data_IF_005909848349
#
_entry.id   IF_005909848349
#
_cell.length_a   1.000
_cell.length_b   1.000
_cell.length_c   1.000
_cell.angle_alpha   90.00
_cell.angle_beta   90.00
_cell.angle_gamma   90.00
#
_symmetry.space_group_name_H-M   'P 1'
#
loop_
_entity.id
_entity.type
_entity.pdbx_description
1 polymer ?
#
# COMPACT_ATOMS: atom_id res chain seq x y z
N UNK A 1 16.00 -16.31 2.32
CA UNK A 1 14.67 -16.28 2.01
C UNK A 1 14.09 -17.53 2.46
N UNK A 2 12.56 -16.73 2.46
CA UNK A 2 12.05 -17.89 3.11
C UNK A 2 10.27 -17.67 2.94
N UNK A 3 9.86 -18.58 1.85
CA UNK A 3 8.39 -18.33 1.37
C UNK A 3 7.53 -19.29 2.72
N UNK A 4 6.31 -18.17 3.23
CA UNK A 4 5.50 -18.59 4.38
C UNK A 4 4.49 -18.46 3.79
N UNK A 5 3.32 -19.22 3.52
CA UNK A 5 1.72 -19.40 3.20
C UNK A 5 1.07 -19.06 4.74
N UNK A 6 -0.08 -18.50 4.57
CA UNK A 6 -0.81 -17.75 5.54
C UNK A 6 -2.30 -17.62 5.27
N UNK A 7 -3.13 -17.54 5.71
CA UNK A 7 -4.79 -17.68 5.27
C UNK A 7 -4.75 -16.20 5.42
N UNK A 8 -5.55 -15.67 4.41
CA UNK A 8 -6.16 -14.96 4.25
C UNK A 8 -7.93 -14.72 3.75
N UNK A 9 -8.46 -14.06 3.41
CA UNK A 9 -10.06 -13.71 2.82
C UNK A 9 -10.14 -12.59 1.31
N UNK A 10 -10.72 -13.37 0.86
CA UNK A 10 -10.81 -12.40 -0.47
C UNK A 10 -12.46 -11.92 -0.28
N UNK A 11 -12.42 -10.75 0.46
CA UNK A 11 -13.68 -10.02 0.21
C UNK A 11 -13.25 -9.04 -0.98
N UNK A 12 -15.11 -8.55 -1.03
CA UNK A 12 -15.57 -7.65 -1.59
C UNK A 12 -15.57 -6.25 -1.37
N UNK A 13 -15.70 -5.05 -1.80
CA UNK A 13 -15.05 -3.88 -1.09
C UNK A 13 -16.32 -3.73 0.54
N UNK A 14 -18.09 -4.41 -0.58
CA UNK A 14 -18.90 -3.84 0.49
C UNK A 14 -18.75 -5.08 1.82
N UNK A 15 -18.44 -6.15 2.01
CA UNK A 15 -17.83 -7.03 3.03
C UNK A 15 -16.46 -6.45 3.52
N UNK A 16 -15.95 -6.23 3.06
CA UNK A 16 -14.70 -5.38 3.80
C UNK A 16 -14.84 -4.27 4.87
N UNK A 17 -15.52 -3.08 4.03
CA UNK A 17 -16.15 -1.91 4.58
C UNK A 17 -17.22 -1.99 5.60
N UNK A 18 -17.98 -3.67 5.81
CA UNK A 18 -18.73 -3.90 6.64
C UNK A 18 -18.06 -4.51 7.99
N UNK A 19 -16.54 -5.00 8.15
CA UNK A 19 -16.40 -5.60 8.78
C UNK A 19 -16.46 -7.35 8.63
N UNK A 20 -17.10 -7.71 7.78
CA UNK A 20 -17.33 -9.09 7.30
C UNK A 20 -16.18 -10.29 7.56
N UNK A 21 -16.43 -11.42 7.76
CA UNK A 21 -15.35 -12.12 8.08
C UNK A 21 -15.84 -13.74 6.63
N UNK A 22 -16.85 -12.98 6.08
CA UNK A 22 -17.55 -14.11 5.54
C UNK A 22 -17.26 -14.23 3.75
N UNK A 23 -15.98 -14.05 3.72
CA UNK A 23 -15.21 -13.66 2.17
C UNK A 23 -14.45 -15.02 2.34
N UNK A 24 -14.23 -15.05 0.71
CA UNK A 24 -13.54 -16.64 0.69
C UNK A 24 -12.24 -16.77 1.24
N UNK A 25 -12.19 -17.99 2.11
CA UNK A 25 -10.51 -18.20 1.97
C UNK A 25 -9.88 -18.29 1.18
N UNK A 26 -8.61 -17.98 1.16
CA UNK A 26 -7.64 -18.35 0.52
C UNK A 26 -6.22 -18.85 1.20
N UNK A 27 -4.98 -19.51 1.06
CA UNK A 27 -3.95 -19.68 1.50
C UNK A 27 -3.30 -18.02 0.29
N UNK A 28 -2.68 -17.13 0.85
CA UNK A 28 -1.85 -16.87 0.01
C UNK A 28 -0.42 -16.83 0.79
N UNK A 29 1.07 -16.38 -0.09
CA UNK A 29 2.14 -16.63 0.40
C UNK A 29 2.66 -15.37 0.71
N UNK A 30 3.86 -14.75 1.44
CA UNK A 30 4.95 -14.00 1.35
C UNK A 30 6.40 -14.18 1.12
N UNK A 31 7.16 -13.16 1.09
CA UNK A 31 8.51 -13.88 0.95
C UNK A 31 9.10 -13.13 2.03
N UNK A 32 9.75 -13.86 2.84
CA UNK A 32 10.35 -13.27 3.80
C UNK A 32 11.86 -13.00 3.55
N UNK A 33 12.73 -11.77 3.76
CA UNK A 33 14.17 -12.01 3.74
C UNK A 33 14.82 -10.91 4.80
N UNK A 34 15.42 -12.00 5.38
CA UNK A 34 16.38 -11.04 6.38
C UNK A 34 17.98 -10.84 6.33
N UNK A 35 18.10 -9.41 6.80
CA UNK A 35 20.05 -9.21 6.33
C UNK A 35 20.79 -9.77 6.77
N UNK A 36 21.35 -10.42 6.30
CA UNK A 36 22.69 -11.57 6.75
C UNK A 36 23.34 -11.23 8.17
N UNK A 37 22.85 -10.01 8.84
CA UNK A 37 23.72 -9.87 10.62
C UNK A 37 22.47 -10.04 11.46
N UNK A 38 22.98 -10.50 12.12
CA UNK A 38 22.95 -10.45 13.61
C UNK A 38 21.49 -11.63 13.96
N UNK A 39 21.62 -12.14 15.33
CA UNK A 39 20.23 -12.82 16.08
C UNK A 39 19.80 -12.23 16.73
N UNK A 40 19.80 -10.96 17.13
CA UNK A 40 18.31 -9.65 17.34
C UNK A 40 17.36 -9.82 16.83
N UNK A 41 16.40 -9.55 17.53
CA UNK A 41 15.09 -9.39 16.14
C UNK A 41 15.38 -8.18 15.84
N UNK A 42 14.59 -8.13 14.45
CA UNK A 42 15.16 -7.12 13.50
C UNK A 42 13.66 -6.36 13.16
N UNK A 43 14.13 -5.08 12.96
CA UNK A 43 12.62 -3.86 12.10
C UNK A 43 12.61 -5.08 10.69
N UNK A 44 11.34 -4.73 10.73
CA UNK A 44 10.51 -5.13 9.22
C UNK A 44 9.74 -4.46 8.47
N UNK A 45 9.59 -4.56 7.12
CA UNK A 45 9.04 -3.87 6.14
C UNK A 45 7.75 -4.87 5.13
N UNK A 46 6.54 -4.61 5.36
CA UNK A 46 5.71 -5.17 4.80
C UNK A 46 5.73 -4.57 3.23
N UNK A 47 5.99 -5.36 2.49
CA UNK A 47 5.44 -4.65 1.11
C UNK A 47 4.29 -5.26 0.07
N UNK A 48 3.91 -4.63 -0.16
CA UNK A 48 2.06 -4.35 -1.02
C UNK A 48 2.29 -4.32 -2.58
N UNK A 49 1.92 -5.22 -3.36
CA UNK A 49 2.14 -4.78 -4.77
C UNK A 49 1.55 -4.05 -5.36
N UNK A 50 1.75 -3.30 -6.39
CA UNK A 50 0.90 -2.49 -7.47
C UNK A 50 -0.28 -3.49 -7.81
N UNK A 51 -1.23 -2.68 -9.15
CA UNK A 51 -1.86 -3.76 -10.08
C UNK A 51 -0.93 -4.26 -10.93
N UNK A 52 0.47 -4.58 -11.36
CA UNK A 52 0.95 -5.20 -11.95
C UNK A 52 1.61 -6.53 -11.41
N UNK A 53 1.29 -6.57 -10.10
CA UNK A 53 1.85 -7.63 -9.45
C UNK A 53 3.26 -7.30 -9.16
N UNK A 54 3.90 -8.34 -8.29
CA UNK A 54 5.58 -8.60 -8.11
C UNK A 54 6.16 -8.75 -8.92
N UNK A 55 6.87 -7.19 -8.98
CA UNK A 55 8.09 -6.96 -10.34
C UNK A 55 9.31 -6.57 -9.71
N UNK A 56 10.32 -6.33 -10.67
CA UNK A 56 11.57 -5.96 -10.45
C UNK A 56 11.82 -4.52 -9.05
N UNK A 57 10.65 -3.88 -9.31
CA UNK A 57 10.89 -2.64 -8.80
C UNK A 57 10.61 -3.12 -7.29
N UNK A 58 9.66 -4.11 -7.10
CA UNK A 58 9.55 -4.80 -5.13
C UNK A 58 10.79 -5.53 -4.79
N UNK A 59 11.57 -5.90 -5.69
CA UNK A 59 13.13 -6.75 -5.45
C UNK A 59 13.92 -5.93 -5.69
N UNK A 60 14.10 -4.43 -6.19
CA UNK A 60 14.88 -3.39 -5.81
C UNK A 60 14.89 -2.75 -4.68
N UNK A 61 13.51 -2.55 -3.82
CA UNK A 61 13.14 -1.81 -2.58
C UNK A 61 13.37 -2.92 -1.49
N UNK A 62 13.28 -4.38 -2.00
CA UNK A 62 13.30 -5.40 -0.69
C UNK A 62 15.12 -5.12 -0.45
N UNK A 63 16.34 -5.21 -1.96
CA UNK A 63 17.60 -4.77 -1.80
C UNK A 63 17.88 -3.80 -0.91
N UNK A 64 17.15 -2.83 -1.24
CA UNK A 64 17.36 -1.61 -0.29
C UNK A 64 17.44 -1.65 1.26
N UNK A 65 16.16 -2.26 1.55
CA UNK A 65 15.42 -2.28 2.68
C UNK A 65 16.98 -3.15 3.43
N UNK A 66 16.90 -4.46 3.18
CA UNK A 66 18.14 -5.41 3.68
C UNK A 66 19.21 -4.87 3.64
N UNK A 67 19.62 -3.94 2.74
CA UNK A 67 20.81 -3.02 3.22
C UNK A 67 20.99 -1.93 4.22
N UNK A 68 20.05 -1.36 4.71
CA UNK A 68 19.76 -0.86 5.88
C UNK A 68 19.26 -1.55 7.37
N UNK A 69 19.57 -3.11 7.00
CA UNK A 69 19.29 -3.72 8.27
C UNK A 69 17.68 -4.02 8.51
N UNK A 70 17.01 -3.88 7.76
CA UNK A 70 15.49 -3.89 8.22
C UNK A 70 15.39 -5.14 6.82
N UNK A 71 14.39 -6.19 7.50
CA UNK A 71 13.88 -7.44 7.03
C UNK A 71 12.85 -6.88 6.24
N UNK A 72 12.35 -7.99 4.85
CA UNK A 72 11.05 -7.66 4.42
C UNK A 72 10.53 -8.83 4.24
N UNK A 73 9.13 -8.62 4.03
CA UNK A 73 7.96 -9.42 3.90
C UNK A 73 7.00 -9.00 2.90
N UNK A 74 7.54 -9.48 1.66
CA UNK A 74 6.75 -9.09 0.19
C UNK A 74 5.58 -10.37 0.41
N UNK A 75 4.49 -9.58 0.08
CA UNK A 75 3.27 -10.35 0.18
C UNK A 75 2.46 -10.42 -1.10
N UNK A 76 2.05 -11.38 -1.96
CA UNK A 76 1.70 -12.02 -2.93
C UNK A 76 0.09 -12.00 -2.55
N UNK A 77 -0.49 -11.10 -3.45
CA UNK A 77 -2.16 -10.91 -2.92
C UNK A 77 -2.97 -11.75 -4.33
N UNK A 78 -1.98 -12.26 -5.64
CA UNK A 78 -2.56 -12.23 -6.24
C UNK A 78 -2.40 -13.59 -6.93
N UNK A 79 -1.26 -14.43 -6.83
CA UNK A 79 -0.72 -15.87 -7.44
C UNK A 79 -2.06 -16.91 -6.84
N UNK A 80 -2.77 -16.76 -5.45
CA UNK A 80 -3.19 -17.45 -4.95
C UNK A 80 -4.70 -17.42 -5.19
N UNK A 81 -5.31 -16.19 -6.21
CA UNK A 81 -6.58 -15.79 -6.29
C UNK A 81 -6.76 -16.18 -7.60
N UNK A 82 -5.28 -16.59 -8.44
CA UNK A 82 -5.10 -17.00 -9.96
C UNK A 82 -5.66 -15.56 -10.86
N UNK A 83 -4.72 -14.23 -10.16
CA UNK A 83 -4.69 -13.28 -10.96
C UNK A 83 -3.44 -13.19 -11.04
N UNK A 84 -2.95 -12.65 -12.29
CA UNK A 84 -1.72 -12.18 -13.03
C UNK A 84 -1.56 -10.76 -12.53
N UNK A 85 -2.61 -9.90 -13.17
CA UNK A 85 -2.67 -8.62 -13.11
C UNK A 85 -3.91 -7.73 -13.05
N UNK A 86 -3.95 -6.76 -12.34
CA UNK A 86 -5.36 -6.04 -12.43
C UNK A 86 -5.37 -4.92 -13.09
N UNK A 87 -4.25 -4.66 -14.23
CA UNK A 87 -3.75 -3.31 -14.92
C UNK A 87 -5.17 -3.06 -15.74
N UNK A 88 -5.54 -3.90 -16.79
CA UNK A 88 -6.55 -4.23 -17.46
C UNK A 88 -8.29 -3.89 -16.96
N UNK A 89 -8.07 -4.90 -15.87
CA UNK A 89 -9.18 -4.82 -15.12
C UNK A 89 -8.89 -4.88 -13.71
N UNK A 90 -9.68 -3.42 -12.85
CA UNK A 90 -9.06 -3.18 -11.44
C UNK A 90 -10.38 -4.20 -10.86
N UNK A 91 -11.56 -4.60 -11.37
CA UNK A 91 -12.53 -5.71 -10.49
C UNK A 91 -12.66 -6.28 -10.20
N UNK A 92 -11.08 -7.47 -11.00
CA UNK A 92 -10.54 -8.80 -10.55
C UNK A 92 -10.50 -8.96 -8.83
N UNK A 93 -10.28 -7.54 -8.06
CA UNK A 93 -10.17 -8.00 -6.36
C UNK A 93 -10.10 -6.85 -6.10
N UNK A 94 -10.89 -7.05 -4.64
CA UNK A 94 -11.69 -5.47 -3.82
C UNK A 94 -10.44 -4.43 -4.10
N UNK A 95 -11.02 -3.40 -3.94
CA UNK A 95 -9.93 -2.17 -3.45
C UNK A 95 -9.13 -2.74 -2.23
N UNK A 96 -9.60 -3.00 -1.25
CA UNK A 96 -9.12 -3.04 -0.34
C UNK A 96 -8.66 -4.25 0.05
N UNK A 97 -8.68 -5.69 -0.65
CA UNK A 97 -8.02 -6.47 -0.20
C UNK A 97 -6.83 -6.56 0.12
N UNK A 98 -5.80 -5.94 -0.36
CA UNK A 98 -4.41 -6.41 -0.02
C UNK A 98 -4.06 -5.33 1.69
N UNK A 99 -5.30 -4.57 1.90
CA UNK A 99 -5.49 -4.25 3.53
C UNK A 99 -5.33 -5.53 4.69
N UNK A 100 -6.48 -6.28 4.27
CA UNK A 100 -6.53 -7.58 4.56
C UNK A 100 -5.63 -8.35 4.82
N UNK A 101 -5.40 -8.55 3.73
CA UNK A 101 -3.75 -9.35 3.67
C UNK A 101 -2.33 -8.90 4.33
N UNK A 102 -2.38 -7.81 4.25
CA UNK A 102 -1.37 -6.72 5.32
C UNK A 102 -1.41 -6.85 6.90
N UNK A 103 -2.82 -6.99 7.19
CA UNK A 103 -2.87 -7.17 8.40
C UNK A 103 -2.94 -8.73 9.21
N UNK A 104 -3.07 -9.42 7.98
CA UNK A 104 -3.39 -11.18 8.18
C UNK A 104 -1.35 -11.06 7.88
N UNK A 105 -0.47 -10.53 7.43
CA UNK A 105 0.73 -10.50 7.28
C UNK A 105 1.75 -10.22 8.61
N UNK A 106 1.20 -9.21 9.26
CA UNK A 106 1.30 -8.49 10.44
C UNK A 106 1.53 -9.68 11.66
N UNK A 107 0.15 -9.99 11.51
CA UNK A 107 0.03 -11.02 12.45
C UNK A 107 1.07 -11.99 12.28
N UNK A 108 0.71 -12.64 11.12
CA UNK A 108 2.43 -13.82 11.06
C UNK A 108 3.85 -13.55 11.26
N UNK A 109 3.94 -12.17 10.90
CA UNK A 109 5.66 -12.30 10.87
C UNK A 109 5.84 -11.66 12.34
N UNK A 110 4.90 -11.11 13.16
CA UNK A 110 5.26 -10.77 14.45
C UNK A 110 5.21 -11.78 15.49
N UNK A 111 4.83 -12.77 14.89
CA UNK A 111 5.41 -14.01 15.65
C UNK A 111 6.77 -14.41 14.95
N UNK A 112 7.04 -13.83 13.90
CA UNK A 112 8.29 -14.44 13.83
C UNK A 112 9.37 -14.51 14.89
N UNK A 113 10.26 -15.49 14.85
CA UNK A 113 11.29 -15.15 16.47
C UNK A 113 12.52 -13.76 15.92
N UNK A 114 12.41 -13.67 14.43
CA UNK A 114 13.91 -12.60 13.97
C UNK A 114 13.37 -11.14 13.70
N UNK A 115 11.57 -11.20 13.82
CA UNK A 115 11.06 -10.15 13.52
C UNK A 115 10.47 -8.86 15.17
N UNK A 116 10.79 -8.00 15.15
CA UNK A 116 10.17 -7.19 16.05
C UNK A 116 8.99 -6.84 15.75
N UNK A 117 8.20 -7.08 16.59
CA UNK A 117 6.42 -7.12 16.12
C UNK A 117 6.13 -5.49 16.29
N UNK A 118 7.03 -4.98 17.12
CA UNK A 118 7.03 -3.61 17.38
C UNK A 118 7.47 -2.39 15.67
N UNK A 119 8.09 -2.93 15.42
CA UNK A 119 9.14 -2.21 14.77
C UNK A 119 9.08 -2.64 12.84
N UNK A 120 7.50 -2.94 12.71
CA UNK A 120 6.95 -3.23 11.52
C UNK A 120 6.17 -1.95 10.85
N UNK A 121 7.06 -1.81 9.34
CA UNK A 121 6.35 -0.70 8.52
C UNK A 121 5.67 -1.06 7.70
N UNK A 122 4.41 -0.79 6.99
CA UNK A 122 3.99 -1.24 5.89
C UNK A 122 4.08 -0.29 4.84
N UNK A 123 4.48 -0.38 3.59
CA UNK A 123 4.49 0.18 2.28
C UNK A 123 4.00 -0.41 1.00
N UNK A 124 3.31 0.27 0.34
CA UNK A 124 2.93 -0.14 -1.27
C UNK A 124 2.71 0.80 -2.28
N UNK A 125 2.52 0.38 -3.38
CA UNK A 125 2.59 0.40 -4.69
C UNK A 125 1.59 0.57 -5.70
N UNK A 126 1.01 2.25 -5.85
CA UNK A 126 -0.27 2.08 -6.33
C UNK A 126 -1.23 1.42 -5.66
N UNK A 127 -2.10 0.42 -6.35
CA UNK A 127 -3.09 -0.66 -5.36
C UNK A 127 -2.80 -0.70 -3.82
N UNK A 128 -1.63 -0.94 -3.95
CA UNK A 128 -0.72 -1.02 -3.04
C UNK A 128 -0.45 -0.08 -1.94
N UNK A 129 -0.08 0.99 -2.56
CA UNK A 129 0.10 2.25 -2.00
C UNK A 129 -1.35 3.18 -1.44
N UNK A 130 -2.47 2.76 -2.21
CA UNK A 130 -3.81 2.90 -1.81
C UNK A 130 -3.97 1.64 -0.39
N UNK A 131 -4.11 0.60 -0.66
CA UNK A 131 -3.90 -0.32 0.59
C UNK A 131 -3.54 0.03 1.85
N UNK A 132 -1.67 0.65 1.20
CA UNK A 132 -1.06 0.94 2.82
C UNK A 132 -1.44 2.45 3.21
N UNK A 133 -1.98 2.93 2.94
CA UNK A 133 -2.67 4.64 3.11
C UNK A 133 -3.72 4.15 3.83
N UNK A 134 -4.88 3.51 3.37
CA UNK A 134 -6.15 3.23 4.20
C UNK A 134 -6.35 2.17 5.14
N UNK A 135 -4.98 1.15 5.16
CA UNK A 135 -4.21 0.50 6.70
C UNK A 135 -3.91 0.92 7.92
N UNK A 136 -3.97 2.20 7.69
CA UNK A 136 -4.15 3.18 8.78
C UNK A 136 -5.40 3.52 9.60
N UNK A 137 -6.42 3.61 8.64
CA UNK A 137 -7.64 3.83 9.35
C UNK A 137 -7.65 3.28 10.89
N UNK A 138 -7.98 3.72 12.04
CA UNK A 138 -8.21 3.31 13.38
C UNK A 138 -9.63 2.10 13.02
N UNK A 139 -10.82 1.91 12.29
CA UNK A 139 -12.05 1.55 12.25
C UNK A 139 -11.64 0.46 11.32
N UNK A 140 -10.48 0.19 10.52
CA UNK A 140 -10.13 -0.87 9.53
C UNK A 140 -9.29 -1.27 10.30
N UNK A 141 -8.28 -1.36 11.20
CA UNK A 141 -7.38 -1.81 12.15
C UNK A 141 -8.84 -2.29 12.86
N UNK A 142 -9.35 -1.72 14.02
CA UNK A 142 -10.38 -2.99 14.78
C UNK A 142 -11.05 -3.60 13.94
N UNK A 143 -11.70 -3.77 12.69
CA UNK A 143 -12.31 -4.43 11.75
C UNK A 143 -11.82 -5.74 11.55
N UNK A 144 -10.09 -5.52 11.34
CA UNK A 144 -9.59 -6.79 10.71
C UNK A 144 -8.44 -7.24 11.28
N UNK A 145 -8.02 -5.97 12.15
CA UNK A 145 -6.52 -6.76 12.55
C UNK A 145 -6.41 -7.57 13.95
N UNK A 146 -5.66 -8.52 14.29
CA UNK A 146 -5.42 -8.98 15.39
C UNK A 146 -5.08 -8.29 16.48
N UNK A 147 -6.37 -7.69 17.33
CA UNK A 147 -5.80 -7.47 18.62
C UNK A 147 -5.30 -7.62 19.50
N UNK A 148 -4.07 -8.27 19.17
CA UNK A 148 -3.25 -8.67 20.26
C UNK A 148 -1.34 -8.88 19.27
N UNK A 149 -1.84 -8.19 18.01
CA UNK A 149 -0.50 -7.76 17.25
C UNK A 149 -0.72 -6.01 17.41
N UNK A 150 1.11 -5.85 17.87
CA UNK A 150 0.95 -4.52 17.83
C UNK A 150 0.68 -3.72 16.14
N UNK A 151 0.08 -2.41 16.29
CA UNK A 151 0.11 -1.95 14.94
C UNK A 151 1.16 -1.54 14.06
N UNK A 152 1.11 -1.22 12.44
CA UNK A 152 2.37 -0.61 12.09
C UNK A 152 2.69 0.74 12.38
N UNK A 153 4.17 0.50 13.24
CA UNK A 153 5.14 1.78 13.41
C UNK A 153 4.64 2.70 12.23
N UNK A 154 4.93 2.55 10.96
CA UNK A 154 4.87 3.52 9.91
C UNK A 154 4.12 3.11 9.11
N UNK A 155 3.82 3.84 7.96
CA UNK A 155 2.79 3.84 6.69
C UNK A 155 3.32 4.49 5.66
N UNK A 156 3.96 4.01 4.32
CA UNK A 156 4.64 4.64 2.96
C UNK A 156 3.72 4.30 1.99
N UNK A 157 2.77 4.81 1.53
CA UNK A 157 1.99 4.99 0.24
C UNK A 157 2.61 5.44 -0.83
N UNK A 158 3.34 4.73 -1.62
CA UNK A 158 3.81 5.40 -3.03
C UNK A 158 2.73 5.30 -3.86
N UNK A 159 2.38 6.41 -4.52
CA UNK A 159 1.30 7.07 -5.73
C UNK A 159 0.32 6.73 -5.64
N UNK A 160 -0.54 6.67 -4.22
CA UNK A 160 -1.98 6.27 -4.06
C UNK A 160 -2.84 6.56 -4.60
N UNK A 161 -3.86 5.56 -5.25
CA UNK A 161 -5.41 6.42 -5.19
C UNK A 161 -6.20 6.97 -3.69
N UNK A 162 -6.51 8.17 -3.87
CA UNK A 162 -7.17 8.56 -2.59
C UNK A 162 -8.60 9.30 -2.66
N UNK A 163 -9.02 8.75 -4.19
CA UNK A 163 -10.21 9.47 -4.38
C UNK A 163 -11.69 8.95 -3.44
N UNK A 164 -11.65 7.41 -2.95
CA UNK A 164 -12.51 7.31 -2.24
C UNK A 164 -12.46 8.21 -0.55
N UNK A 165 -13.47 8.20 -0.54
CA UNK A 165 -13.97 8.98 1.08
C UNK A 165 -15.06 7.73 2.00
N UNK A 166 -14.34 7.16 2.69
CA UNK A 166 -14.73 5.95 3.71
C UNK A 166 -15.33 6.58 5.17
N UNK A 167 -16.37 5.98 5.96
CA UNK A 167 -16.63 6.85 6.95
C UNK A 167 -15.51 6.73 8.00
N UNK A 168 -15.41 7.90 8.92
CA UNK A 168 -14.36 8.09 9.60
C UNK A 168 -13.18 7.83 9.10
N UNK A 169 -12.75 8.23 7.65
CA UNK A 169 -11.45 7.92 6.80
C UNK A 169 -10.50 9.02 7.70
N UNK A 170 -10.53 9.80 8.48
CA UNK A 170 -10.14 11.23 8.75
C UNK A 170 -9.53 10.63 10.32
N UNK A 171 -9.88 9.50 10.89
CA UNK A 171 -9.56 8.95 12.15
C UNK A 171 -8.59 7.54 12.00
N UNK A 172 -7.14 8.30 11.80
CA UNK A 172 -5.85 6.91 11.47
C UNK A 172 -5.20 7.44 12.87
N UNK A 173 -4.00 6.03 12.74
CA UNK A 173 -3.65 5.90 13.72
C UNK A 173 -2.25 6.85 14.04
N UNK A 174 -1.67 6.53 15.02
CA UNK A 174 -1.12 7.82 15.41
C UNK A 174 0.37 7.62 14.42
N UNK A 175 0.89 6.52 14.37
CA UNK A 175 2.03 5.64 13.15
C UNK A 175 2.25 7.23 12.31
N UNK A 176 3.36 7.83 11.58
CA UNK A 176 4.04 8.70 10.53
C UNK A 176 3.48 7.92 9.57
N UNK A 177 2.25 8.67 8.47
CA UNK A 177 1.87 8.46 7.12
C UNK A 177 3.04 9.28 5.99
N UNK A 178 3.82 8.62 5.32
CA UNK A 178 4.59 9.32 4.26
C UNK A 178 4.49 9.26 2.94
N UNK A 179 3.57 9.96 1.76
CA UNK A 179 3.10 9.88 0.97
C UNK A 179 3.77 10.21 -0.19
N UNK A 180 4.49 9.76 -1.09
CA UNK A 180 5.07 9.94 -2.28
C UNK A 180 4.62 9.78 -3.29
N UNK A 181 4.14 11.00 -4.93
CA UNK A 181 3.29 11.03 -5.58
C UNK A 181 4.22 12.19 -6.50
N UNK A 182 3.53 11.52 -7.97
CA UNK A 182 4.33 12.87 -8.95
C UNK A 182 3.05 13.57 -9.41
N UNK A 183 3.18 15.12 -9.77
CA UNK A 183 2.09 15.84 -10.10
C UNK A 183 1.89 15.46 -11.70
N UNK A 184 2.48 14.97 -12.63
CA UNK A 184 2.15 14.50 -14.01
C UNK A 184 1.28 12.87 -13.93
N UNK A 185 1.40 12.06 -12.70
CA UNK A 185 0.36 11.38 -12.24
C UNK A 185 -0.92 10.90 -13.16
N UNK A 186 -1.35 10.52 -14.15
CA UNK A 186 -2.33 10.57 -14.85
C UNK A 186 -3.36 9.48 -14.44
N UNK A 187 -2.35 8.78 -13.94
CA UNK A 187 -3.28 7.10 -13.45
C UNK A 187 -4.46 7.09 -12.63
N UNK A 188 -3.42 8.04 -11.00
CA UNK A 188 -4.24 8.46 -9.94
C UNK A 188 -3.64 9.85 -9.60
N UNK A 189 -4.62 10.59 -10.02
CA UNK A 189 -4.02 12.17 -9.66
C UNK A 189 -3.80 12.38 -8.62
N UNK A 190 -2.84 13.36 -8.35
CA UNK A 190 -2.23 13.50 -6.56
C UNK A 190 -3.35 14.60 -5.91
N UNK A 191 -4.00 15.13 -6.57
CA UNK A 191 -5.19 16.31 -6.16
C UNK A 191 -6.05 15.87 -5.10
N UNK A 192 -6.58 14.49 -5.08
CA UNK A 192 -7.33 13.57 -4.16
C UNK A 192 -6.16 12.98 -2.98
N UNK A 193 -5.33 13.41 -2.81
CA UNK A 193 -4.29 12.73 -1.54
C UNK A 193 -4.04 14.00 -1.19
N UNK A 194 -4.17 15.42 -2.13
CA UNK A 194 -3.69 16.51 -1.69
C UNK A 194 -4.75 16.85 -0.43
N UNK A 195 -6.08 16.77 -0.99
CA UNK A 195 -7.25 17.31 -0.08
C UNK A 195 -7.50 16.14 1.09
N UNK A 196 -7.08 14.81 0.72
CA UNK A 196 -7.14 13.91 1.90
C UNK A 196 -6.03 14.17 3.32
N UNK A 197 -4.88 14.64 2.90
CA UNK A 197 -3.58 15.39 3.96
C UNK A 197 -4.10 16.24 4.73
N UNK A 198 -4.65 17.06 4.11
CA UNK A 198 -5.53 18.69 4.75
C UNK A 198 -6.59 18.10 5.83
N UNK A 199 -7.03 17.29 5.26
CA UNK A 199 -7.98 16.44 6.63
C UNK A 199 -7.18 16.07 7.43
N UNK A 200 -6.42 14.86 7.39
CA UNK A 200 -5.90 14.41 8.36
C UNK A 200 -5.06 15.42 9.60
N UNK A 201 -4.33 16.47 8.57
CA UNK A 201 -3.46 17.30 9.22
C UNK A 201 -4.23 17.57 10.22
N UNK A 202 -5.63 18.47 9.73
CA UNK A 202 -6.31 19.28 10.35
C UNK A 202 -7.48 18.24 11.75
N UNK A 203 -6.64 17.17 11.67
CA UNK A 203 -7.27 16.09 12.94
C UNK A 203 -5.90 15.84 13.60
N UNK A 204 -4.89 16.66 13.63
CA UNK A 204 -3.23 16.39 14.27
C UNK A 204 -2.80 14.91 13.67
N UNK A 205 -3.00 14.39 12.48
CA UNK A 205 -2.44 13.32 12.22
C UNK A 205 -0.88 13.64 11.61
N UNK A 206 0.13 13.13 11.96
CA UNK A 206 1.04 12.82 11.57
C UNK A 206 1.54 12.31 10.13
N UNK A 207 1.04 12.74 9.05
CA UNK A 207 1.07 12.76 7.96
C UNK A 207 1.92 13.88 7.07
N UNK A 208 2.28 13.51 6.05
CA UNK A 208 2.91 14.26 4.62
C UNK A 208 2.89 13.42 3.41
N UNK A 209 2.89 14.55 2.74
CA UNK A 209 3.06 14.47 1.01
C UNK A 209 4.17 14.94 0.62
N UNK A 210 4.55 14.48 0.18
CA UNK A 210 6.13 14.46 -1.03
C UNK A 210 5.65 14.72 -2.16
N UNK A 211 5.51 15.72 -2.78
CA UNK A 211 4.86 15.96 -4.55
C UNK A 211 5.99 15.83 -5.31
N UNK A 212 6.42 15.33 -6.83
CA UNK A 212 7.40 15.37 -7.07
C UNK A 212 7.03 16.07 -8.86
N UNK A 213 7.52 17.07 -9.07
CA UNK A 213 7.00 18.51 -10.06
C UNK A 213 7.26 17.42 -11.56
N UNK A 214 6.26 17.30 -12.73
CA UNK A 214 6.67 16.66 -14.12
C UNK A 214 6.55 15.14 -14.10
N UNK A 215 6.29 14.27 -12.55
CA UNK A 215 6.96 13.04 -12.68
C UNK A 215 4.99 12.36 -12.66
N UNK A 216 5.23 11.03 -13.55
CA UNK A 216 4.86 10.24 -13.77
C UNK A 216 4.20 8.74 -12.99
N UNK A 217 3.16 8.32 -12.75
CA UNK A 217 3.46 7.05 -11.93
C UNK A 217 3.91 6.00 -12.08
N UNK A 218 4.19 5.51 -11.19
CA UNK A 218 5.49 4.36 -10.78
C UNK A 218 6.72 4.96 -11.79
N UNK A 219 7.08 6.07 -10.70
CA UNK A 219 8.60 6.85 -10.97
C UNK A 219 9.59 6.07 -10.09
N UNK A 220 9.63 5.29 -9.35
CA UNK A 220 10.50 4.13 -9.50
C UNK A 220 10.38 2.88 -9.54
N UNK A 221 10.36 2.85 -10.47
CA UNK A 221 10.28 1.48 -11.53
C UNK A 221 11.49 2.24 -12.96
N UNK A 222 12.63 1.16 -12.68
CA UNK A 222 13.83 1.36 -13.46
C UNK A 222 13.14 0.91 -15.18
N UNK A 223 12.68 -0.21 -14.83
CA UNK A 223 12.22 -0.66 -16.58
C UNK A 223 11.60 0.02 -17.10
N UNK A 224 11.15 1.54 -16.51
CA UNK A 224 10.41 2.66 -17.35
C UNK A 224 11.00 3.77 -18.10
N UNK A 225 12.51 3.69 -17.95
CA UNK A 225 13.33 5.03 -18.15
C UNK A 225 12.63 5.74 -18.87
N UNK A 226 11.66 5.52 -20.01
CA UNK A 226 11.18 6.76 -20.62
C UNK A 226 9.36 6.33 -19.98
N UNK A 227 8.84 7.53 -20.55
CA UNK A 227 7.39 7.21 -20.27
C UNK A 227 6.25 6.82 -21.47
N UNK A 228 5.74 5.83 -20.93
CA UNK A 228 5.46 4.15 -21.40
C UNK A 228 3.77 4.68 -21.18
N UNK A 229 3.23 4.84 -22.65
CA UNK A 229 1.71 4.76 -22.52
C UNK A 229 1.26 3.15 -22.73
N UNK A 230 0.31 3.13 -21.22
CA UNK A 230 -0.48 1.53 -21.45
C UNK A 230 -2.38 2.18 -21.62
N UNK A 231 -2.41 1.97 -23.28
CA UNK A 231 -3.75 2.57 -23.58
C UNK A 231 -5.35 2.17 -23.00
N UNK A 232 -4.51 0.89 -22.69
CA UNK A 232 -5.61 -0.60 -22.14
C UNK A 232 -5.76 -0.64 -20.43
N UNK A 233 -4.84 -0.02 -19.93
CA UNK A 233 -4.86 0.32 -18.18
C UNK A 233 -6.28 1.19 -17.88
N UNK A 234 -6.85 0.46 -16.57
CA UNK A 234 -8.46 1.09 -16.15
C UNK A 234 -8.13 2.15 -15.20
N UNK A 235 -8.22 3.22 -15.23
CA UNK A 235 -7.95 4.33 -14.36
C UNK A 235 -9.40 4.97 -13.45
N UNK A 236 -9.72 5.31 -12.57
CA UNK A 236 -10.30 5.99 -11.95
C UNK A 236 -10.43 7.18 -11.50
N UNK A 237 -9.44 8.05 -12.04
CA UNK A 237 -8.96 9.69 -12.13
C UNK A 237 -10.16 10.25 -11.93
N UNK A 238 -11.24 10.36 -12.59
CA UNK A 238 -12.46 10.86 -12.93
C UNK A 238 -13.80 10.15 -11.76
N UNK A 239 -13.28 9.52 -11.27
CA UNK A 239 -14.06 9.04 -10.46
C UNK A 239 -14.42 9.23 -8.91
N UNK A 240 -15.45 9.68 -8.15
CA UNK A 240 -15.37 10.52 -6.69
C UNK A 240 -16.10 9.06 -6.01
N UNK A 241 -16.06 8.64 -4.82
CA UNK A 241 -16.85 7.95 -4.24
C UNK A 241 -16.78 8.06 -3.06
N UNK A 242 -17.89 7.84 -2.04
CA UNK A 242 -17.99 7.82 -0.47
C UNK A 242 -18.97 6.82 -0.08
N UNK A 243 -18.37 6.18 1.13
CA UNK A 243 -18.91 5.27 1.81
C UNK A 243 -20.18 6.08 3.04
N UNK A 244 -21.34 6.13 2.27
CA UNK A 244 -22.46 6.78 3.16
C UNK A 244 -22.95 5.87 3.99
N UNK A 245 -23.14 4.50 4.03
CA UNK A 245 -23.05 3.59 5.55
C UNK A 245 -22.13 2.68 4.88
N UNK A 246 -22.40 1.46 6.38
CA UNK A 246 -21.27 0.56 6.12
C UNK A 246 -21.38 -0.21 4.95
N UNK A 247 -20.48 -0.46 4.21
CA UNK A 247 -20.17 -1.63 3.16
C UNK A 247 -20.67 -0.79 1.98
N UNK A 248 -21.62 0.36 2.09
CA UNK A 248 -21.89 0.99 0.74
C UNK A 248 -21.24 2.43 -0.01
N UNK A 249 -20.65 1.71 -0.75
CA UNK A 249 -19.58 2.76 -1.37
C UNK A 249 -20.19 3.18 -2.43
N UNK A 250 -20.84 4.76 -2.85
CA UNK A 250 -21.62 5.46 -3.80
C UNK A 250 -20.30 5.87 -5.01
N UNK A 251 -20.85 5.84 -5.95
CA UNK A 251 -20.09 7.46 -7.01
C UNK A 251 -21.00 8.28 -6.80
N UNK A 252 -20.28 8.90 -6.11
CA UNK A 252 -20.95 10.69 -5.35
C UNK A 252 -22.03 11.13 -6.84
N UNK A 253 -21.60 11.49 -7.88
CA UNK A 253 -22.59 12.05 -9.24
C UNK A 253 -23.83 11.03 -9.60
N UNK A 254 -23.77 9.80 -9.58
CA UNK A 254 -24.56 8.88 -10.09
C UNK A 254 -25.57 8.34 -8.57
N UNK A 255 -25.09 8.82 -7.49
CA UNK A 255 -26.16 7.75 -6.37
C UNK A 255 -25.86 6.41 -6.27
N UNK A 256 -25.29 5.93 -7.23
CA UNK A 256 -25.29 4.47 -7.89
C UNK A 256 -24.49 3.69 -6.71
N UNK A 257 -24.40 2.88 -6.15
CA UNK A 257 -22.98 1.82 -5.69
C UNK A 257 -22.24 1.52 -7.05
N UNK A 258 -20.53 2.00 -6.70
CA UNK A 258 -19.69 2.17 -7.42
C UNK A 258 -19.63 0.44 -7.98
N UNK A 259 -18.96 0.75 -9.78
CA UNK A 259 -18.59 -0.29 -9.86
C UNK A 259 -17.63 0.14 -11.24
N UNK A 260 -17.01 -0.58 -11.72
CA UNK A 260 -15.64 -0.29 -12.69
C UNK A 260 -16.61 -0.15 -13.91
N UNK A 261 -17.77 -0.53 -13.76
CA UNK A 261 -18.63 0.08 -15.30
C UNK A 261 -18.94 1.18 -15.56
N UNK A 262 -19.21 2.10 -14.52
CA UNK A 262 -19.28 3.19 -14.05
C UNK A 262 -18.84 4.22 -15.52
N UNK A 263 -19.43 5.36 -15.79
CA UNK A 263 -18.69 6.17 -16.93
C UNK A 263 -17.68 6.78 -16.83
N UNK A 264 -17.51 7.02 -15.09
CA UNK A 264 -16.14 7.78 -15.50
C UNK A 264 -15.17 6.72 -15.15
N UNK A 265 -14.53 5.48 -15.11
CA UNK A 265 -14.20 4.66 -15.24
C UNK A 265 -13.51 4.27 -16.76
N UNK A 266 -12.21 5.17 -16.62
CA UNK A 266 -11.34 5.54 -17.88
C UNK A 266 -10.58 4.55 -18.24
N UNK A 267 -9.72 4.36 -19.74
CA UNK A 267 -8.58 4.24 -20.31
C UNK A 267 -7.75 4.77 -20.75
N UNK A 268 -6.50 4.42 -20.77
CA UNK A 268 -4.78 4.75 -21.32
C UNK A 268 -4.27 5.77 -19.84
N UNK A 269 -3.11 5.86 -19.62
CA UNK A 269 -2.48 6.08 -18.62
C UNK A 269 -1.16 6.29 -18.99
N UNK A 270 0.27 6.78 -18.54
CA UNK A 270 1.29 7.28 -18.71
C UNK A 270 1.87 6.83 -17.42
N UNK A 271 2.54 6.10 -17.62
CA UNK A 271 4.07 5.87 -16.16
C UNK A 271 5.27 5.84 -16.65
N UNK A 272 6.26 6.37 -16.00
CA UNK A 272 7.31 6.23 -16.05
C UNK A 272 8.58 6.95 -14.95
N UNK A 273 9.79 6.11 -15.08
CA UNK A 273 10.50 6.01 -13.63
C UNK A 273 11.38 7.52 -13.85
N UNK A 274 11.69 7.86 -12.97
CA UNK A 274 12.37 9.29 -12.54
C UNK A 274 13.41 8.87 -11.67
N UNK A 275 14.69 9.09 -11.90
CA UNK A 275 15.73 8.90 -11.04
C UNK A 275 15.58 9.47 -9.65
N UNK A 276 15.79 11.10 -9.91
CA UNK A 276 15.82 12.17 -8.92
C UNK A 276 14.33 11.86 -7.88
N UNK A 277 13.58 11.53 -8.58
CA UNK A 277 12.08 11.36 -7.47
C UNK A 277 12.19 9.96 -6.62
N UNK A 278 12.77 8.87 -7.49
CA UNK A 278 13.67 7.80 -6.32
C UNK A 278 14.42 8.10 -5.34
N UNK A 279 15.33 8.54 -5.74
CA UNK A 279 16.30 9.12 -4.81
C UNK A 279 16.16 9.82 -3.49
N UNK A 280 15.15 10.68 -4.00
CA UNK A 280 14.84 11.77 -2.85
C UNK A 280 13.92 10.81 -1.88
N UNK A 281 12.93 10.16 -2.42
CA UNK A 281 12.25 8.66 -1.69
C UNK A 281 12.67 8.55 -0.64
N UNK A 282 13.64 7.61 -1.24
CA UNK A 282 14.83 6.62 -0.64
C UNK A 282 15.27 7.01 0.33
N UNK A 283 15.92 8.73 -0.22
CA UNK A 283 16.02 9.71 1.27
C UNK A 283 15.03 9.59 2.66
N UNK A 284 13.88 10.49 1.95
CA UNK A 284 12.98 10.28 3.20
C UNK A 284 12.86 9.03 4.03
N UNK A 285 12.54 8.28 3.65
CA UNK A 285 12.10 6.74 3.56
C UNK A 285 13.51 6.37 4.73
N UNK A 286 14.46 6.41 4.88
CA UNK A 286 16.05 5.87 4.92
C UNK A 286 15.85 6.91 6.42
N UNK A 287 15.36 8.22 6.58
CA UNK A 287 15.30 9.16 7.90
C UNK A 287 13.89 8.40 8.72
N UNK A 288 12.64 8.06 7.84
CA UNK A 288 11.53 7.82 8.42
C UNK A 288 12.26 6.11 9.29
N UNK A 289 12.78 5.20 8.61
CA UNK A 289 13.08 4.05 9.16
C UNK A 289 14.39 4.53 10.54
N UNK A 290 15.21 5.26 10.26
CA UNK A 290 16.33 5.35 11.32
C UNK A 290 15.06 5.90 12.48
N UNK A 291 14.59 7.21 12.56
CA UNK A 291 13.57 7.56 13.46
C UNK A 291 12.55 6.60 14.21
N UNK A 292 12.12 6.02 13.15
CA UNK A 292 11.01 5.10 13.95
C UNK A 292 11.26 3.32 13.97
N UNK A 293 11.81 3.24 12.98
CA UNK A 293 12.43 1.42 13.06
C UNK A 293 13.73 1.44 13.93
N UNK A 294 14.69 2.26 14.02
CA UNK A 294 16.02 2.34 14.69
C UNK A 294 16.48 0.95 14.64
N UNK A 295 16.86 0.68 13.25
CA UNK A 295 18.16 -0.55 12.93
C UNK A 295 19.31 -0.40 13.42
N UNK A 296 19.56 -1.87 14.30
CA UNK A 296 20.72 -1.63 14.23
C UNK A 296 21.98 -1.42 13.11
N UNK A 297 22.95 -0.76 13.27
CA UNK A 297 23.99 -0.68 12.25
C UNK A 297 24.49 -1.94 11.59
N UNK A 298 24.26 -2.23 10.37
CA UNK A 298 24.70 -3.09 9.69
C UNK A 298 26.43 -2.95 9.93
N UNK A 299 27.19 -4.31 10.73
CA UNK A 299 28.59 -4.12 10.68
C UNK A 299 29.05 -4.43 8.95
N UNK A 300 29.43 -3.05 8.55
CA UNK A 300 30.61 -3.68 7.41
C UNK A 300 31.44 -4.83 7.39
N UNK A 301 31.76 -5.33 6.31
CA UNK A 301 32.19 -6.56 6.52
C UNK A 301 33.81 -6.42 6.63
#
# INVERSE_FOLDING_TARGET
MEVIPFESLTLTDEQFLAGSEDGKRVTIAGELRLPRSGTDRLPAVILLHPSGGIGGQIADWEQWFLSLGVATFVVDSFTSRGIENTINDQSQLGRLAQTEDAYRALSLISKNPHVDASRVMLMGFSRGGQDTLYASMVRFQKAHADASTPGFAAYVPLYPDCSAHYLDDDNVSQAPIRIFHGSADNYDPVAPCKAYVERLKAKGADVELTEFAGVNHIFDARAFAHPTSLPKAQTVRNCAWEERSAGHLLNVKSNLPFSYADPCVERGVTIGYDESATEQTKKAIANLVTTTLKPTPTRAP
#
